data_IF_755261449324
#
_entry.id   IF_755261449324
#
_cell.length_a   1.000
_cell.length_b   1.000
_cell.length_c   1.000
_cell.angle_alpha   90.00
_cell.angle_beta   90.00
_cell.angle_gamma   90.00
#
_symmetry.space_group_name_H-M   'P 1'
#
loop_
_entity.id
_entity.type
_entity.pdbx_description
1 polymer ?
#
# COMPACT_ATOMS: atom_id res chain seq x y z
N UNK A 1 0.97 -10.18 11.61
CA UNK A 1 1.70 -9.38 10.60
C UNK A 1 2.93 -9.39 9.83
N UNK A 2 2.81 -9.06 9.06
CA UNK A 2 4.28 -9.74 7.44
C UNK A 2 5.23 -8.29 7.83
N UNK A 3 6.38 -9.35 7.78
CA UNK A 3 7.79 -8.31 7.27
C UNK A 3 7.44 -7.99 5.90
N UNK A 4 7.06 -8.43 5.04
CA UNK A 4 6.94 -8.26 3.17
C UNK A 4 5.73 -9.06 2.54
N UNK A 5 5.75 -8.70 1.44
CA UNK A 5 4.48 -9.27 0.70
C UNK A 5 4.35 -10.93 0.38
N UNK A 6 5.97 -11.41 0.54
CA UNK A 6 5.63 -13.03 0.21
C UNK A 6 5.05 -13.94 1.44
N UNK A 7 5.50 -13.02 2.59
CA UNK A 7 5.05 -13.92 3.62
C UNK A 7 3.25 -13.92 3.81
N UNK A 8 2.84 -12.91 3.31
CA UNK A 8 1.45 -12.61 3.23
C UNK A 8 0.87 -13.42 1.90
N UNK A 9 1.84 -13.77 0.92
CA UNK A 9 1.42 -14.96 -0.02
C UNK A 9 1.76 -16.04 0.28
N UNK A 10 2.26 -16.68 0.98
CA UNK A 10 2.60 -18.14 1.82
C UNK A 10 1.58 -18.16 2.92
N UNK A 11 0.79 -17.18 3.69
CA UNK A 11 -0.04 -17.11 4.21
C UNK A 11 -1.56 -17.47 3.82
N UNK A 12 -1.96 -16.86 2.69
CA UNK A 12 -2.90 -17.19 1.63
C UNK A 12 -3.00 -18.08 0.92
N UNK A 13 -1.31 -19.07 0.69
CA UNK A 13 -1.43 -20.21 0.29
C UNK A 13 -1.59 -21.28 1.19
N UNK A 14 -1.24 -21.01 2.24
CA UNK A 14 -1.90 -21.98 3.66
C UNK A 14 -3.04 -22.43 4.17
N UNK A 15 -3.71 -21.10 3.82
CA UNK A 15 -5.12 -20.93 3.99
C UNK A 15 -5.77 -21.29 3.02
N UNK A 16 -5.69 -21.64 1.51
CA UNK A 16 -6.19 -22.57 0.79
C UNK A 16 -6.79 -20.86 -0.25
N UNK A 17 -6.73 -19.69 0.31
CA UNK A 17 -6.96 -18.63 0.01
C UNK A 17 -6.24 -17.86 -1.53
N UNK A 18 -5.21 -18.83 -2.01
CA UNK A 18 -4.34 -18.83 -2.95
C UNK A 18 -4.24 -19.81 -4.02
N UNK A 19 -4.26 -19.61 -5.42
CA UNK A 19 -4.45 -20.12 -6.92
C UNK A 19 -3.00 -19.66 -7.57
N UNK A 20 -1.70 -20.89 -7.71
CA UNK A 20 -1.05 -20.18 -8.26
C UNK A 20 -0.82 -20.96 -9.83
N UNK A 21 -0.41 -19.89 -10.95
CA UNK A 21 -1.03 -20.33 -12.10
C UNK A 21 0.14 -20.00 -13.07
N UNK A 22 1.01 -21.56 -13.10
CA UNK A 22 2.02 -21.57 -14.05
C UNK A 22 2.13 -21.43 -15.73
N UNK A 23 0.72 -21.47 -16.67
CA UNK A 23 0.49 -21.56 -17.33
C UNK A 23 1.04 -20.26 -18.20
N UNK A 24 1.86 -19.56 -18.92
CA UNK A 24 1.63 -18.45 -19.62
C UNK A 24 0.78 -17.78 -20.11
N UNK A 25 0.78 -16.56 -19.10
CA UNK A 25 -0.38 -15.29 -19.05
C UNK A 25 -0.16 -13.92 -18.96
N UNK A 26 -0.83 -13.37 -20.42
CA UNK A 26 0.10 -12.41 -20.84
C UNK A 26 -0.48 -11.33 -19.52
N UNK A 27 0.70 -10.16 -19.54
CA UNK A 27 0.21 -8.77 -18.86
C UNK A 27 -0.92 -8.00 -19.65
N UNK A 28 -0.60 -8.34 -21.14
CA UNK A 28 -1.93 -7.68 -22.26
C UNK A 28 -3.10 -8.18 -21.62
N UNK A 29 -4.47 -7.68 -21.09
CA UNK A 29 -5.60 -8.21 -21.37
C UNK A 29 -5.90 -9.58 -20.18
N UNK A 30 -5.04 -10.30 -20.52
CA UNK A 30 -5.38 -11.78 -20.13
C UNK A 30 -5.20 -11.89 -18.19
N UNK A 31 -4.40 -11.03 -17.52
CA UNK A 31 -4.12 -11.02 -16.21
C UNK A 31 -5.12 -10.62 -15.69
N UNK A 32 -5.66 -9.45 -16.42
CA UNK A 32 -6.70 -8.70 -16.19
C UNK A 32 -8.19 -9.44 -16.01
N UNK A 33 -8.53 -9.79 -17.33
CA UNK A 33 -9.31 -10.48 -17.42
C UNK A 33 -10.03 -11.86 -16.16
N UNK A 34 -8.67 -12.18 -16.20
CA UNK A 34 -8.89 -13.39 -15.60
C UNK A 34 -9.13 -13.57 -13.99
N UNK A 35 -8.51 -12.14 -13.43
CA UNK A 35 -8.78 -11.86 -12.33
C UNK A 35 -10.10 -11.53 -11.81
N UNK A 36 -10.80 -10.58 -13.14
CA UNK A 36 -12.32 -9.99 -13.15
C UNK A 36 -13.19 -11.29 -12.70
N UNK A 37 -12.86 -12.40 -13.73
CA UNK A 37 -13.43 -13.50 -13.64
C UNK A 37 -13.63 -14.04 -12.01
N UNK A 38 -12.44 -13.89 -11.29
CA UNK A 38 -12.35 -14.33 -10.14
C UNK A 38 -12.95 -13.67 -8.85
N UNK A 39 -12.62 -12.18 -9.25
CA UNK A 39 -13.07 -11.43 -8.36
C UNK A 39 -14.57 -11.10 -8.12
N UNK A 40 -15.06 -11.84 -9.43
CA UNK A 40 -16.68 -11.79 -9.13
C UNK A 40 -17.37 -12.95 -8.88
N UNK A 41 -16.33 -14.04 -8.90
CA UNK A 41 -16.74 -15.54 -7.90
C UNK A 41 -17.84 -15.54 -6.62
N UNK A 42 -18.25 -16.08 -6.19
CA UNK A 42 -18.65 -16.39 -4.69
C UNK A 42 -17.55 -15.92 -3.65
N UNK A 43 -17.86 -15.12 -3.04
CA UNK A 43 -16.93 -14.70 -1.79
C UNK A 43 -16.06 -14.15 -2.50
N UNK A 44 -15.74 -13.51 -3.68
CA UNK A 44 -14.36 -12.76 -4.32
C UNK A 44 -13.44 -14.11 -4.93
N UNK A 45 -13.58 -14.87 -4.94
CA UNK A 45 -12.99 -15.62 -5.43
C UNK A 45 -11.41 -15.90 -4.50
N UNK A 46 -10.50 -16.35 -5.12
CA UNK A 46 -9.54 -16.84 -4.49
C UNK A 46 -8.24 -15.46 -4.75
N UNK A 47 -7.36 -15.43 -4.74
CA UNK A 47 -6.10 -14.54 -4.78
C UNK A 47 -5.30 -15.21 -5.55
N UNK A 48 -4.69 -15.02 -6.96
CA UNK A 48 -4.18 -15.17 -8.59
C UNK A 48 -2.66 -14.82 -8.00
N UNK A 49 -1.57 -15.89 -8.08
CA UNK A 49 -0.16 -15.70 -8.41
C UNK A 49 0.30 -16.32 -9.39
N UNK A 50 0.23 -15.30 -10.82
CA UNK A 50 0.83 -16.06 -12.08
C UNK A 50 2.38 -15.72 -12.14
N UNK A 51 2.83 -17.16 -12.15
CA UNK A 51 4.40 -17.41 -12.45
C UNK A 51 5.42 -17.00 -13.67
N UNK A 52 4.19 -17.09 -15.00
CA UNK A 52 5.21 -16.94 -15.92
C UNK A 52 4.25 -16.01 -16.53
N UNK A 53 5.08 -14.52 -16.43
CA UNK A 53 4.16 -13.05 -17.05
C UNK A 53 4.58 -13.01 -18.71
N UNK A 54 5.78 -13.40 -18.88
CA UNK A 54 6.62 -12.99 -20.22
C UNK A 54 7.66 -11.85 -19.58
N UNK A 55 7.18 -11.63 -18.43
CA UNK A 55 8.92 -10.61 -17.86
C UNK A 55 9.55 -11.39 -16.79
N UNK A 56 10.33 -10.81 -15.97
CA UNK A 56 11.31 -11.20 -15.20
C UNK A 56 10.52 -11.78 -13.30
N UNK A 57 9.03 -11.26 -13.75
CA UNK A 57 8.53 -10.84 -12.49
C UNK A 57 7.79 -11.13 -12.54
N UNK A 58 7.34 -12.41 -11.52
CA UNK A 58 5.56 -12.55 -11.24
C UNK A 58 4.85 -11.43 -10.30
N UNK A 59 3.06 -12.05 -11.02
CA UNK A 59 2.28 -10.63 -10.62
C UNK A 59 1.23 -11.72 -9.88
N UNK A 60 0.90 -11.43 -7.91
CA UNK A 60 0.22 -11.56 -7.61
C UNK A 60 -1.32 -10.26 -8.03
N UNK A 61 -2.58 -10.73 -7.95
CA UNK A 61 -3.57 -10.13 -8.08
C UNK A 61 -4.94 -10.87 -7.19
N UNK A 62 -6.04 -9.89 -6.86
CA UNK A 62 -6.75 -10.21 -6.36
C UNK A 62 -6.82 -10.52 -4.68
N UNK A 63 -5.70 -9.83 -4.54
CA UNK A 63 -4.91 -10.62 -2.91
C UNK A 63 -5.95 -9.80 -2.01
N UNK A 64 -6.54 -8.36 -2.05
CA UNK A 64 -7.61 -8.44 -0.86
C UNK A 64 -9.20 -8.44 -1.75
N UNK A 65 -9.37 -9.41 -2.21
CA UNK A 65 -10.41 -9.62 -3.29
C UNK A 65 -11.79 -9.89 -2.51
N UNK A 66 -11.62 -10.31 -1.36
CA UNK A 66 -12.80 -10.98 -0.65
C UNK A 66 -12.30 -10.29 1.04
N UNK A 67 -13.41 -9.98 1.91
CA UNK A 67 -13.55 -9.71 3.21
C UNK A 67 -12.38 -10.22 4.24
N UNK A 68 -12.33 -11.80 3.88
CA UNK A 68 -11.63 -12.65 4.79
C UNK A 68 -10.32 -12.71 4.39
N UNK A 69 -9.55 -12.16 3.02
CA UNK A 69 -8.42 -11.34 2.67
C UNK A 69 -8.12 -10.52 3.24
N UNK A 70 -8.86 -9.51 3.31
CA UNK A 70 -8.73 -8.04 3.69
C UNK A 70 -8.60 -8.29 5.18
N UNK A 71 -9.25 -8.76 5.97
CA UNK A 71 -9.24 -9.32 7.30
C UNK A 71 -7.67 -9.90 7.77
N UNK A 72 -7.23 -10.97 6.62
CA UNK A 72 -5.87 -11.20 6.75
C UNK A 72 -4.67 -10.11 6.61
N UNK A 73 -4.67 -9.95 5.61
CA UNK A 73 -4.10 -8.46 5.41
C UNK A 73 -3.39 -7.74 6.50
N UNK A 74 -5.04 -7.38 7.22
CA UNK A 74 -4.99 -6.28 7.94
C UNK A 74 -4.79 -7.44 9.35
N UNK A 75 -4.56 -8.71 9.64
CA UNK A 75 -3.98 -9.13 11.08
C UNK A 75 -5.30 -9.25 11.95
N UNK A 76 -6.55 -8.82 11.61
CA UNK A 76 -7.57 -9.40 12.36
C UNK A 76 -8.51 -10.91 11.74
N UNK A 77 -9.11 -11.20 12.54
CA UNK A 77 -10.42 -12.18 12.64
C UNK A 77 -11.63 -11.88 11.97
N UNK A 78 -11.87 -10.61 11.93
CA UNK A 78 -13.03 -9.69 11.55
C UNK A 78 -12.46 -8.13 11.59
N UNK A 79 -13.61 -7.58 10.41
CA UNK A 79 -12.79 -6.45 9.86
C UNK A 79 -13.52 -5.41 11.26
N UNK A 80 -14.73 -6.06 11.78
CA UNK A 80 -15.52 -5.05 13.04
C UNK A 80 -13.99 -4.54 14.02
N UNK A 81 -13.25 -5.84 14.85
CA UNK A 81 -12.20 -5.27 15.84
C UNK A 81 -11.27 -4.47 14.99
N UNK A 82 -11.33 -3.74 13.86
CA UNK A 82 -10.55 -2.85 13.55
C UNK A 82 -11.42 -1.24 14.16
N UNK A 83 -12.85 -1.34 13.92
CA UNK A 83 -13.65 -0.22 14.43
C UNK A 83 -13.75 -0.63 15.92
N UNK A 84 -14.18 -1.44 16.28
CA UNK A 84 -14.02 -1.30 17.77
C UNK A 84 -12.97 -0.95 18.71
N UNK A 85 -11.73 -1.46 18.13
CA UNK A 85 -10.21 -0.86 18.70
C UNK A 85 -10.36 0.97 18.25
N UNK A 86 -10.57 1.53 17.29
CA UNK A 86 -10.83 3.19 16.87
C UNK A 86 -11.41 3.55 17.75
N UNK A 87 -12.58 3.09 17.68
CA UNK A 87 -13.92 3.39 19.31
C UNK A 87 -13.64 3.18 20.54
N UNK A 88 -12.98 2.46 21.18
CA UNK A 88 -12.34 2.47 22.41
C UNK A 88 -11.27 3.52 22.51
N UNK A 89 -9.90 3.78 21.44
CA UNK A 89 -9.07 4.95 21.54
C UNK A 89 -9.47 6.25 21.45
N UNK A 90 -10.77 5.87 20.88
CA UNK A 90 -11.22 7.45 21.09
C UNK A 90 -11.92 8.00 22.15
N UNK A 91 -12.52 6.84 22.81
CA UNK A 91 -13.53 7.06 24.42
C UNK A 91 -12.06 7.32 24.85
N UNK A 92 -11.19 6.70 25.04
CA UNK A 92 -9.88 6.94 26.13
C UNK A 92 -9.68 8.64 25.94
N UNK A 93 -9.38 8.34 24.65
CA UNK A 93 -8.70 10.36 24.30
C UNK A 93 -9.83 11.54 24.50
N UNK A 94 -10.93 11.13 24.27
CA UNK A 94 -12.15 12.05 24.49
C UNK A 94 -12.68 12.11 26.12
N UNK A 95 -12.29 10.96 26.78
CA UNK A 95 -12.55 11.20 27.84
C UNK A 95 -11.73 12.25 28.89
N UNK A 96 -12.92 13.24 29.48
CA UNK A 96 -12.65 14.55 30.39
C UNK A 96 -11.42 14.72 31.11
N UNK A 97 -10.22 14.80 31.20
CA UNK A 97 -9.19 14.79 32.01
C UNK A 97 -8.76 15.93 32.82
N UNK A 98 -9.45 15.30 34.32
CA UNK A 98 -9.30 16.30 35.18
C UNK A 98 -8.44 15.67 36.51
N UNK A 99 -7.79 14.41 37.06
CA UNK A 99 -7.17 13.83 37.73
C UNK A 99 -5.81 13.19 37.63
N UNK A 100 -4.81 13.54 38.35
CA UNK A 100 -3.66 12.84 38.38
C UNK A 100 -3.64 11.60 38.67
N UNK A 101 -4.42 10.86 38.95
CA UNK A 101 -4.74 9.32 38.05
C UNK A 101 -5.43 8.99 37.16
N UNK A 102 -6.16 9.96 36.75
CA UNK A 102 -6.34 9.38 35.53
C UNK A 102 -5.43 10.00 34.30
N UNK A 103 -4.31 10.93 34.42
CA UNK A 103 -2.93 10.97 34.13
C UNK A 103 -1.74 9.65 34.06
N UNK A 104 -2.00 8.56 34.98
CA UNK A 104 -1.79 7.71 35.26
C UNK A 104 -2.36 6.59 34.40
N UNK A 105 -3.79 6.74 34.20
CA UNK A 105 -4.59 5.71 32.97
C UNK A 105 -3.61 5.95 31.87
N UNK A 106 -3.85 7.43 31.35
CA UNK A 106 -3.53 7.90 30.12
C UNK A 106 -1.90 6.99 29.61
N UNK A 107 -0.39 6.77 30.68
CA UNK A 107 0.20 6.34 30.56
C UNK A 107 0.50 5.12 29.12
N UNK A 108 -0.14 4.17 29.63
CA UNK A 108 0.17 2.83 28.88
C UNK A 108 -0.87 2.80 27.32
N UNK A 109 -1.21 3.64 27.28
CA UNK A 109 -2.61 4.00 26.28
C UNK A 109 -1.57 4.75 24.75
N UNK A 110 -0.60 6.00 25.84
CA UNK A 110 0.43 6.42 25.40
C UNK A 110 1.33 5.54 25.06
N UNK A 111 1.43 4.68 25.49
CA UNK A 111 2.91 4.23 25.29
C UNK A 111 2.27 2.45 24.63
N UNK A 112 1.07 2.64 24.07
CA UNK A 112 0.69 1.98 22.70
C UNK A 112 0.48 2.86 21.82
N UNK A 113 0.06 3.66 22.03
CA UNK A 113 0.17 4.26 20.77
C UNK A 113 1.92 4.79 20.15
N UNK A 114 2.34 5.08 21.17
CA UNK A 114 4.10 5.03 21.29
C UNK A 114 4.68 3.77 19.78
N UNK A 115 4.10 2.46 20.24
CA UNK A 115 4.88 1.58 19.43
C UNK A 115 4.25 1.22 18.00
N UNK A 116 3.03 2.32 17.28
CA UNK A 116 2.37 2.09 16.46
C UNK A 116 3.22 3.17 15.12
N UNK A 117 4.05 4.68 15.57
CA UNK A 117 5.07 4.86 15.15
C UNK A 117 5.75 4.66 14.42
N UNK A 118 5.96 4.93 13.05
CA UNK A 118 7.11 4.63 12.47
C UNK A 118 8.60 4.81 12.65
N UNK A 119 9.41 3.91 12.20
CA UNK A 119 10.80 3.67 12.86
C UNK A 119 11.52 3.82 11.63
N UNK A 120 12.92 4.66 11.50
CA UNK A 120 13.28 5.08 10.81
C UNK A 120 14.63 3.80 10.93
N UNK A 121 15.22 3.30 10.13
CA UNK A 121 15.82 2.11 10.52
C UNK A 121 17.02 2.44 9.47
N UNK A 122 18.34 2.21 10.12
CA UNK A 122 19.60 2.76 9.28
C UNK A 122 20.23 1.31 8.24
N UNK A 123 20.70 2.04 7.31
CA UNK A 123 21.44 0.56 6.10
C UNK A 123 20.38 0.55 5.40
N UNK A 124 20.72 -0.71 4.05
CA UNK A 124 20.06 -1.58 3.25
C UNK A 124 18.82 -1.81 3.31
N UNK A 125 17.52 -1.44 2.83
CA UNK A 125 16.48 -2.49 3.02
C UNK A 125 16.64 -3.43 2.12
N UNK A 126 15.56 -4.79 2.07
CA UNK A 126 15.76 -5.81 1.26
C UNK A 126 15.31 -5.32 -0.23
N UNK A 127 14.70 -4.44 -0.02
CA UNK A 127 14.47 -4.08 -1.48
C UNK A 127 15.17 -3.28 -2.74
N UNK A 128 16.76 -2.83 -1.76
CA UNK A 128 17.75 -2.10 -2.41
C UNK A 128 18.70 -3.34 -2.92
N UNK A 129 18.38 -4.47 -2.91
CA UNK A 129 19.32 -5.79 -3.09
C UNK A 129 19.88 -6.03 -4.86
N UNK A 130 18.84 -5.14 -5.61
CA UNK A 130 18.93 -5.00 -7.15
C UNK A 130 18.55 -3.57 -7.07
N UNK A 131 19.45 -3.02 -7.95
CA UNK A 131 19.47 -0.89 -7.90
C UNK A 131 20.08 -1.17 -9.58
N UNK A 132 19.08 -0.59 -10.50
CA UNK A 132 19.18 0.12 -11.91
C UNK A 132 18.96 1.53 -11.59
N UNK A 133 20.34 2.32 -12.07
CA UNK A 133 20.33 3.54 -12.07
C UNK A 133 20.39 4.25 -13.51
N UNK A 134 20.34 5.62 -14.02
CA UNK A 134 20.48 6.54 -15.37
C UNK A 134 20.12 5.40 -16.08
N UNK A 135 20.34 5.28 -17.86
CA UNK A 135 20.15 4.52 -18.60
C UNK A 135 20.43 2.72 -18.14
N UNK A 136 19.84 2.25 -17.54
CA UNK A 136 19.87 1.15 -16.94
C UNK A 136 18.83 1.27 -16.34
N UNK A 137 17.76 1.71 -16.13
CA UNK A 137 16.27 1.64 -16.04
C UNK A 137 15.34 1.45 -17.20
N UNK A 138 14.69 0.51 -16.93
CA UNK A 138 13.91 -0.14 -17.93
C UNK A 138 12.66 -0.49 -17.22
N UNK A 139 11.28 0.43 -17.41
CA UNK A 139 10.10 0.16 -17.39
C UNK A 139 9.67 -0.89 -17.76
N UNK A 140 9.87 -1.62 -19.07
CA UNK A 140 9.41 -2.72 -19.78
C UNK A 140 9.66 -3.88 -19.03
N UNK A 141 10.52 -4.02 -17.97
CA UNK A 141 11.33 -5.20 -17.23
C UNK A 141 10.08 -5.62 -16.46
N UNK A 142 9.31 -4.05 -16.11
CA UNK A 142 8.11 -4.81 -14.88
C UNK A 142 6.91 -5.35 -15.30
N UNK A 143 6.29 -6.12 -14.79
CA UNK A 143 5.29 -6.60 -15.60
C UNK A 143 3.71 -5.82 -15.64
N UNK A 144 3.85 -4.48 -15.56
CA UNK A 144 2.58 -3.25 -15.43
C UNK A 144 2.15 -3.77 -16.39
N UNK A 145 0.27 -3.67 -16.09
CA UNK A 145 -0.75 -4.42 -16.68
C UNK A 145 -1.34 -3.30 -17.59
N UNK A 146 -1.64 -3.65 -18.74
CA UNK A 146 -2.33 -3.12 -19.72
C UNK A 146 -3.82 -4.26 -19.78
N UNK A 147 -4.85 -3.75 -18.65
CA UNK A 147 -6.32 -4.00 -18.24
C UNK A 147 -7.00 -4.26 -19.23
N UNK A 148 -7.55 -2.99 -19.82
CA UNK A 148 -8.38 -2.76 -21.05
C UNK A 148 -8.05 -2.51 -22.44
N UNK A 149 -8.59 -2.68 -23.45
CA UNK A 149 -8.45 -2.30 -24.99
C UNK A 149 -8.00 -1.36 -24.84
N UNK A 150 -9.34 -0.42 -24.46
CA UNK A 150 -9.01 1.41 -24.19
C UNK A 150 -8.16 2.20 -23.39
N UNK A 151 -7.46 1.61 -22.73
CA UNK A 151 -6.79 2.03 -21.85
C UNK A 151 -5.26 2.50 -22.48
N UNK A 152 -5.38 3.82 -22.30
CA UNK A 152 -3.80 4.12 -23.03
C UNK A 152 -2.80 3.47 -22.94
N UNK A 153 -2.25 2.42 -21.82
CA UNK A 153 -1.34 1.73 -22.21
C UNK A 153 -1.42 0.94 -20.46
N UNK A 154 -0.26 0.62 -20.27
CA UNK A 154 -0.10 -0.60 -19.19
C UNK A 154 0.32 0.81 -17.71
N UNK A 155 -0.26 0.00 -16.72
CA UNK A 155 -0.32 0.94 -15.32
C UNK A 155 0.08 0.12 -14.00
N UNK A 156 0.95 0.98 -13.51
CA UNK A 156 0.84 0.08 -11.76
C UNK A 156 -0.36 0.66 -11.27
N UNK A 157 -0.91 -0.34 -10.57
CA UNK A 157 -2.18 -0.09 -10.11
C UNK A 157 -2.53 -0.39 -8.45
N UNK A 158 -1.89 -0.83 -7.65
CA UNK A 158 -1.22 -0.79 -6.14
C UNK A 158 -0.18 -0.08 -5.83
N UNK A 159 0.47 1.46 -6.37
CA UNK A 159 1.65 2.39 -5.87
C UNK A 159 1.62 2.80 -4.62
N UNK A 160 2.26 2.63 -3.82
CA UNK A 160 2.47 3.48 -2.58
C UNK A 160 3.29 4.46 -3.02
N UNK A 161 2.93 5.49 -3.53
CA UNK A 161 3.05 7.19 -3.69
C UNK A 161 4.24 7.98 -2.65
N UNK A 162 5.21 7.93 -2.12
CA UNK A 162 5.89 8.96 -1.04
C UNK A 162 5.75 9.80 -1.53
N UNK A 163 5.45 10.81 -1.12
CA UNK A 163 5.92 12.21 -1.26
C UNK A 163 5.98 13.47 -0.26
N UNK A 164 7.36 14.48 0.29
CA UNK A 164 7.13 15.27 1.02
C UNK A 164 6.57 16.41 0.64
N UNK A 165 6.18 17.37 1.62
CA UNK A 165 5.82 18.48 1.69
C UNK A 165 7.22 19.54 1.58
N UNK A 166 7.36 20.27 0.79
CA UNK A 166 8.29 20.81 0.43
C UNK A 166 8.95 21.95 1.86
N UNK A 167 7.76 22.48 2.56
CA UNK A 167 7.53 23.83 3.63
C UNK A 167 7.90 22.55 4.63
N UNK A 168 7.17 22.30 4.93
CA UNK A 168 6.70 21.24 6.31
C UNK A 168 7.66 19.96 6.91
N UNK A 169 8.34 19.61 5.38
CA UNK A 169 8.96 18.32 5.52
C UNK A 169 8.02 16.79 5.78
N UNK A 170 6.80 17.31 6.20
CA UNK A 170 5.62 16.06 6.57
C UNK A 170 5.37 14.82 5.00
N UNK A 171 5.31 13.33 5.51
CA UNK A 171 5.37 12.22 4.65
C UNK A 171 3.81 12.68 3.89
N UNK A 172 3.68 12.26 3.13
CA UNK A 172 2.50 11.29 2.81
C UNK A 172 2.44 10.43 1.73
N UNK A 173 1.94 9.28 2.13
CA UNK A 173 1.64 8.18 1.25
C UNK A 173 0.35 7.72 0.71
N UNK A 174 0.52 8.31 -0.86
CA UNK A 174 -0.80 7.89 -1.26
C UNK A 174 -1.29 6.87 -2.39
N UNK A 175 -2.34 6.50 -2.64
CA UNK A 175 -2.24 4.92 -3.79
C UNK A 175 -3.16 6.33 -4.89
N UNK A 176 -1.62 6.05 -6.01
CA UNK A 176 -2.22 6.67 -7.85
C UNK A 176 -1.67 6.07 -8.69
N UNK A 177 -2.34 5.80 -9.68
CA UNK A 177 -2.40 4.69 -10.48
C UNK A 177 -1.16 5.70 -11.39
N UNK A 178 -0.48 4.75 -12.08
CA UNK A 178 0.66 4.82 -12.82
C UNK A 178 0.85 4.32 -14.01
N UNK A 179 0.50 5.91 -15.42
CA UNK A 179 0.66 4.99 -16.40
C UNK A 179 2.31 4.93 -16.95
N UNK A 180 2.37 4.01 -17.53
CA UNK A 180 3.77 4.07 -18.35
C UNK A 180 3.72 5.10 -19.81
N UNK A 181 4.48 6.00 -19.88
CA UNK A 181 4.81 6.17 -20.80
C UNK A 181 5.71 6.29 -22.02
N UNK A 182 7.11 5.34 -21.39
CA UNK A 182 8.49 5.25 -21.92
C UNK A 182 8.63 4.38 -20.83
N UNK A 183 9.85 3.91 -21.62
CA UNK A 183 11.22 3.18 -20.95
C UNK A 183 11.30 3.57 -19.11
N UNK A 184 11.22 4.79 -19.24
CA UNK A 184 11.89 5.63 -18.15
C UNK A 184 11.26 6.71 -17.33
N UNK A 185 9.88 6.79 -17.90
CA UNK A 185 8.49 7.43 -17.32
C UNK A 185 7.32 7.08 -17.29
N UNK A 186 6.37 7.74 -16.47
CA UNK A 186 5.21 7.20 -15.76
C UNK A 186 4.37 8.72 -15.86
N UNK A 187 2.98 8.32 -16.39
CA UNK A 187 2.13 9.73 -16.49
C UNK A 187 1.25 9.47 -14.51
N UNK A 188 1.53 10.60 -13.83
CA UNK A 188 1.20 10.37 -12.45
C UNK A 188 -0.58 11.12 -12.24
N UNK A 189 -1.10 10.74 -12.11
CA UNK A 189 -2.66 11.32 -12.41
C UNK A 189 -3.24 11.54 -10.65
N UNK A 190 -2.82 13.05 -10.28
CA UNK A 190 -3.71 12.87 -8.50
C UNK A 190 -4.89 14.06 -8.56
N UNK A 191 -6.02 13.79 -8.07
CA UNK A 191 -7.01 14.55 -8.44
C UNK A 191 -6.66 15.64 -7.18
N UNK A 192 -7.01 16.74 -7.74
CA UNK A 192 -6.85 18.19 -7.07
C UNK A 192 -6.93 17.95 -5.56
N UNK A 193 -7.90 17.32 -5.12
CA UNK A 193 -7.67 17.53 -3.53
C UNK A 193 -7.37 16.36 -3.09
N UNK A 194 -6.19 15.83 -3.45
CA UNK A 194 -5.47 14.71 -2.79
C UNK A 194 -4.12 15.85 -2.19
N UNK A 195 -2.97 15.04 -1.18
CA UNK A 195 -1.97 15.44 -0.66
C UNK A 195 -1.06 15.35 -1.69
N UNK A 196 -0.54 14.11 -2.45
CA UNK A 196 0.25 14.59 -3.07
C UNK A 196 0.75 15.74 -4.11
N UNK A 197 -1.16 15.97 -4.88
CA UNK A 197 -1.14 17.61 -5.73
C UNK A 197 -0.72 18.24 -5.10
N UNK A 198 -0.92 18.51 -3.84
CA UNK A 198 -0.66 20.00 -2.81
C UNK A 198 0.74 20.24 -3.04
N UNK A 199 1.31 18.94 -2.61
CA UNK A 199 2.57 18.78 -2.61
C UNK A 199 3.25 18.91 -3.87
N UNK A 200 3.61 18.72 -5.07
CA UNK A 200 3.62 18.88 -6.35
C UNK A 200 3.36 20.34 -6.81
N UNK A 201 2.16 21.03 -6.30
CA UNK A 201 1.85 22.62 -6.43
C UNK A 201 2.90 23.14 -5.75
N UNK A 202 3.28 22.76 -4.26
CA UNK A 202 3.91 23.64 -3.46
C UNK A 202 5.67 23.65 -3.96
N UNK A 203 5.90 22.35 -4.40
CA UNK A 203 7.50 22.53 -5.37
C UNK A 203 7.42 23.52 -6.82
N UNK A 204 6.39 23.02 -7.77
CA UNK A 204 6.29 23.82 -8.39
C UNK A 204 6.06 25.25 -8.45
N UNK A 205 5.76 26.08 -7.27
CA UNK A 205 5.59 27.43 -6.60
C UNK A 205 7.14 27.88 -6.55
N UNK A 206 7.95 26.36 -5.97
CA UNK A 206 8.95 26.90 -5.56
C UNK A 206 10.11 26.64 -6.96
N UNK A 207 9.68 26.33 -7.86
CA UNK A 207 10.43 25.85 -8.64
C UNK A 207 11.54 24.59 -8.57
N UNK A 208 11.22 23.64 -7.18
CA UNK A 208 11.97 22.54 -7.42
C UNK A 208 11.39 21.52 -7.96
N UNK A 209 12.37 20.61 -8.38
CA UNK A 209 12.22 18.80 -8.58
C UNK A 209 11.60 18.40 -7.38
N UNK A 210 10.04 18.08 -7.32
CA UNK A 210 9.70 17.18 -6.55
C UNK A 210 10.59 15.91 -6.28
N UNK A 211 10.61 15.55 -5.32
CA UNK A 211 10.96 13.96 -4.72
C UNK A 211 9.89 13.53 -4.86
N UNK A 212 9.76 11.48 -5.51
CA UNK A 212 8.92 11.10 -5.32
C UNK A 212 9.48 9.46 -4.77
N UNK A 213 9.03 8.51 -4.32
CA UNK A 213 9.61 7.21 -4.09
C UNK A 213 8.32 6.54 -4.51
N UNK A 214 8.29 5.01 -5.19
CA UNK A 214 6.95 4.65 -5.52
C UNK A 214 7.38 3.07 -4.78
N UNK A 215 7.01 2.76 -3.93
CA UNK A 215 7.08 1.06 -3.47
C UNK A 215 5.35 0.28 -3.96
N UNK A 216 6.48 -1.07 -4.15
CA UNK A 216 5.58 -2.00 -4.67
C UNK A 216 5.60 -3.09 -3.71
N UNK A 217 4.31 -3.86 -3.44
CA UNK A 217 4.55 -5.03 -1.99
C UNK A 217 4.70 -4.35 -0.51
N UNK A 218 5.49 -5.17 0.21
CA UNK A 218 5.62 -5.06 1.58
C UNK A 218 4.50 -5.63 2.09
N UNK A 219 4.76 -5.05 3.71
CA UNK A 219 3.09 -5.39 4.25
C UNK A 219 1.83 -5.12 3.52
N UNK A 220 0.43 -5.95 3.31
CA UNK A 220 -0.19 -5.58 2.78
C UNK A 220 -0.95 -4.21 3.53
N UNK A 221 -0.52 -4.28 5.00
CA UNK A 221 -1.45 -3.11 5.81
C UNK A 221 -0.94 -1.83 5.26
N UNK A 222 0.38 -1.63 4.48
CA UNK A 222 0.61 -0.46 3.97
C UNK A 222 0.14 0.03 2.73
N UNK A 223 -0.42 -1.24 2.15
CA UNK A 223 -1.06 -0.87 0.43
C UNK A 223 -2.12 -0.31 1.48
N UNK A 224 -3.19 -0.86 1.94
CA UNK A 224 -3.93 -0.71 2.32
C UNK A 224 -4.34 0.84 3.16
N UNK A 225 -3.31 1.32 4.42
CA UNK A 225 -3.36 2.49 4.57
C UNK A 225 -2.86 3.34 3.93
N UNK A 226 -2.45 3.44 2.47
CA UNK A 226 -2.36 4.58 1.41
C UNK A 226 -3.47 4.96 0.61
N UNK A 227 -4.45 4.05 0.97
CA UNK A 227 -5.78 3.90 0.49
C UNK A 227 -6.91 5.38 1.61
N UNK A 228 -6.50 5.04 2.55
CA UNK A 228 -6.96 5.41 3.65
C UNK A 228 -6.98 6.98 4.07
N UNK A 229 -8.65 7.53 3.53
CA UNK A 229 -8.86 8.94 3.84
C UNK A 229 -8.38 9.76 5.08
N UNK A 230 -6.77 9.65 5.32
CA UNK A 230 -6.16 10.09 6.78
C UNK A 230 -6.83 11.95 6.69
N UNK A 231 -7.33 12.23 8.41
CA UNK A 231 -7.27 13.87 8.87
C UNK A 231 -5.80 14.54 8.01
N UNK A 232 -5.58 15.29 7.55
CA UNK A 232 -4.90 16.26 7.30
C UNK A 232 -3.58 16.30 8.49
N UNK A 233 -2.27 15.69 8.18
CA UNK A 233 -1.20 16.11 9.37
C UNK A 233 -1.33 14.46 9.71
N UNK A 234 -1.81 13.75 9.68
CA UNK A 234 -1.95 12.35 10.17
C UNK A 234 -1.46 11.40 8.89
N UNK A 235 0.33 10.87 9.23
CA UNK A 235 0.86 9.93 8.32
C UNK A 235 0.61 8.54 8.17
N UNK A 236 0.19 8.20 7.09
CA UNK A 236 -0.27 7.06 6.86
C UNK A 236 0.30 5.64 7.41
N UNK A 237 1.38 6.09 7.92
CA UNK A 237 2.51 4.84 8.40
C UNK A 237 2.16 4.70 9.61
N UNK A 238 1.13 6.19 10.57
CA UNK A 238 1.02 5.75 11.83
C UNK A 238 -0.38 4.81 11.83
N UNK A 239 -1.43 4.76 10.68
CA UNK A 239 -2.30 4.02 10.56
C UNK A 239 -1.72 2.68 10.35
N UNK A 240 -1.16 2.66 9.56
CA UNK A 240 -0.50 1.32 9.64
C UNK A 240 -0.23 0.79 10.51
N UNK A 241 0.53 1.26 11.44
CA UNK A 241 1.38 0.85 12.45
C UNK A 241 0.20 0.27 13.62
N UNK A 242 -1.08 1.16 14.00
CA UNK A 242 -1.93 0.94 14.67
C UNK A 242 -2.68 -0.37 13.81
N UNK A 243 -3.16 -0.69 12.88
CA UNK A 243 -3.40 -1.72 12.24
C UNK A 243 -2.36 -3.19 12.80
N UNK A 244 -1.06 -2.76 12.02
CA UNK A 244 -0.09 -3.70 12.94
C UNK A 244 0.19 -4.52 14.21
N UNK A 245 -0.48 -3.17 14.84
CA UNK A 245 -0.05 -3.07 16.58
C UNK A 245 1.58 -2.90 16.68
N UNK A 246 2.33 -2.36 15.67
CA UNK A 246 3.73 -2.32 15.74
C UNK A 246 3.97 -1.64 14.67
N UNK A 247 5.50 -0.75 14.61
CA UNK A 247 6.02 -0.13 14.08
C UNK A 247 6.36 -0.50 12.34
#
# INVERSE_FOLDING_TARGET
MYSNLREYIDRLEREGELIRISAPVSTRFEIAELTDRVVKSEGGGKALLFENTGTEFPVVTNMMGSSRRIAMALGVERLDDISARIDSLLKDALSPKGSLWEKMRALPLLADVAKWFPQSVAGRGACQQVVWQGDEVDLERLPMLHSWEADGGAFVTLPMVNTLDPETGMRNVGMYRMQRLDKRSTGMHWHIHKTGARHYDAYKRLGKRMPVVVTLGGDPAYTYAATAPMPDNMDEYLLAGFLRQKP
#
